data_IF_642877387004
#
_entry.id   IF_642877387004
#
_cell.length_a   1.000
_cell.length_b   1.000
_cell.length_c   1.000
_cell.angle_alpha   90.00
_cell.angle_beta   90.00
_cell.angle_gamma   90.00
#
_symmetry.space_group_name_H-M   'P 1'
#
loop_
_entity.id
_entity.type
_entity.pdbx_description
1 polymer ?
#
# COMPACT_ATOMS: atom_id res chain seq x y z
N UNK A 1 -7.33 7.16 -40.11
CA UNK A 1 -8.08 7.61 -38.73
C UNK A 1 -8.56 6.58 -37.89
N UNK A 2 -8.02 6.11 -36.96
CA UNK A 2 -8.50 4.53 -36.53
C UNK A 2 -9.14 4.82 -35.40
N UNK A 3 -10.22 4.36 -35.37
CA UNK A 3 -11.13 4.48 -34.49
C UNK A 3 -10.93 3.67 -32.93
N UNK A 4 -10.13 3.94 -31.77
CA UNK A 4 -10.15 3.07 -31.30
C UNK A 4 -11.31 2.43 -30.20
N UNK A 5 -11.46 1.12 -30.24
CA UNK A 5 -12.45 0.52 -29.78
C UNK A 5 -13.17 1.01 -28.05
N UNK A 6 -14.34 0.93 -28.41
CA UNK A 6 -15.25 1.11 -27.40
C UNK A 6 -14.42 1.03 -26.10
N UNK A 7 -14.04 -0.37 -25.84
CA UNK A 7 -13.46 -0.80 -24.27
C UNK A 7 -12.03 0.21 -24.04
N UNK A 8 -11.52 0.84 -24.59
CA UNK A 8 -10.73 1.44 -24.36
C UNK A 8 -10.73 3.12 -23.79
N UNK A 9 -11.95 3.33 -24.53
CA UNK A 9 -12.19 4.71 -24.64
C UNK A 9 -13.04 4.56 -22.79
N UNK A 10 -13.34 3.54 -22.06
CA UNK A 10 -13.97 3.30 -20.94
C UNK A 10 -13.12 3.04 -19.88
N UNK A 11 -11.34 2.68 -20.31
CA UNK A 11 -10.68 2.41 -19.41
C UNK A 11 -9.61 3.57 -19.62
N UNK A 12 -10.09 4.86 -20.83
CA UNK A 12 -9.48 6.37 -20.78
C UNK A 12 -9.96 7.24 -19.67
N UNK A 13 -11.98 6.90 -19.94
CA UNK A 13 -12.56 7.89 -19.43
C UNK A 13 -12.31 7.81 -17.07
N UNK A 14 -11.94 6.21 -17.42
CA UNK A 14 -12.08 6.01 -16.13
C UNK A 14 -10.72 6.86 -15.56
N UNK A 15 -10.05 6.60 -15.69
CA UNK A 15 -8.51 6.73 -16.25
C UNK A 15 -8.12 8.67 -16.05
N UNK A 16 -8.96 9.41 -16.47
CA UNK A 16 -9.36 10.80 -16.86
C UNK A 16 -9.58 11.39 -15.40
N UNK A 17 -10.73 11.24 -15.02
CA UNK A 17 -11.59 10.97 -13.76
C UNK A 17 -10.93 10.87 -12.84
N UNK A 18 -9.70 9.99 -12.74
CA UNK A 18 -8.76 9.68 -11.56
C UNK A 18 -7.77 10.38 -11.24
N UNK A 19 -7.60 10.88 -12.39
CA UNK A 19 -5.90 12.01 -13.13
C UNK A 19 -7.06 13.28 -12.96
N UNK A 20 -8.11 13.45 -12.97
CA UNK A 20 -8.63 14.62 -12.41
C UNK A 20 -8.62 15.28 -11.06
N UNK A 21 -9.38 14.30 -10.26
CA UNK A 21 -8.96 14.28 -8.95
C UNK A 21 -7.50 14.15 -8.32
N UNK A 22 -6.43 13.59 -8.95
CA UNK A 22 -5.01 13.32 -8.61
C UNK A 22 -4.94 14.96 -8.72
N UNK A 23 -5.34 15.82 -10.46
CA UNK A 23 -4.50 16.74 -10.82
C UNK A 23 -5.23 17.94 -9.93
N UNK A 24 -6.71 18.10 -9.54
CA UNK A 24 -7.43 18.88 -8.64
C UNK A 24 -6.58 18.68 -7.09
N UNK A 25 -6.28 17.88 -6.93
CA UNK A 25 -5.45 17.64 -5.34
C UNK A 25 -4.07 18.09 -5.88
N UNK A 26 -3.54 17.82 -7.13
CA UNK A 26 -2.31 18.66 -6.71
C UNK A 26 -2.24 19.66 -7.21
N UNK A 27 -3.46 20.80 -8.13
CA UNK A 27 -3.35 22.02 -8.13
C UNK A 27 -3.85 22.75 -7.07
N UNK A 28 -4.41 21.87 -5.91
CA UNK A 28 -5.00 23.01 -4.75
C UNK A 28 -3.90 22.60 -3.80
N UNK A 29 -2.84 21.72 -3.68
CA UNK A 29 -1.68 21.66 -3.32
C UNK A 29 -0.66 22.73 -3.60
N UNK A 30 -0.61 22.80 -4.93
CA UNK A 30 0.33 23.59 -6.12
C UNK A 30 -0.34 25.56 -5.32
N UNK A 31 -1.54 25.38 -5.59
CA UNK A 31 -2.31 27.08 -5.29
C UNK A 31 -2.05 27.21 -3.86
N UNK A 32 -1.92 26.89 -2.57
CA UNK A 32 -1.99 26.63 -1.47
C UNK A 32 -0.51 26.92 -1.15
N UNK A 33 0.64 26.38 -1.70
CA UNK A 33 1.89 26.44 -1.68
C UNK A 33 2.34 27.49 -1.97
N UNK A 34 2.04 28.04 -3.45
CA UNK A 34 2.19 29.60 -4.17
C UNK A 34 1.84 30.82 -3.41
N UNK A 35 0.29 30.80 -2.66
CA UNK A 35 -0.10 31.10 -1.24
C UNK A 35 0.60 32.00 -0.67
N UNK A 36 1.28 30.61 0.07
CA UNK A 36 1.80 30.31 1.13
C UNK A 36 3.45 31.10 1.33
N UNK A 37 3.93 30.70 -0.14
CA UNK A 37 5.22 31.12 -0.36
C UNK A 37 5.31 32.82 -0.65
N UNK A 38 4.43 33.48 -1.59
CA UNK A 38 4.39 34.60 -1.56
C UNK A 38 4.03 35.75 -0.29
N UNK A 39 3.72 35.05 0.55
CA UNK A 39 3.33 35.70 1.87
C UNK A 39 4.65 35.53 2.90
N UNK A 40 6.15 34.75 2.50
CA UNK A 40 6.69 35.01 3.34
C UNK A 40 8.34 35.59 3.49
N UNK A 41 7.68 37.10 3.46
CA UNK A 41 9.02 38.38 3.34
C UNK A 41 8.96 38.80 4.63
N UNK A 42 7.88 38.04 6.09
CA UNK A 42 8.19 38.38 7.16
C UNK A 42 8.55 37.76 8.18
N UNK A 43 9.04 37.00 9.25
CA UNK A 43 9.63 36.80 10.42
C UNK A 43 9.72 35.80 10.87
N UNK A 44 10.22 34.75 11.37
CA UNK A 44 10.71 34.03 12.35
C UNK A 44 9.40 33.26 12.58
N UNK A 45 8.57 34.06 13.92
CA UNK A 45 7.54 33.98 13.92
C UNK A 45 6.14 33.12 13.20
N UNK A 46 6.25 33.62 11.90
CA UNK A 46 5.18 33.31 10.66
C UNK A 46 6.01 31.88 9.98
N UNK A 47 6.98 31.06 10.05
CA UNK A 47 7.66 29.88 9.80
C UNK A 47 6.80 28.75 10.46
N UNK A 48 6.95 29.17 11.38
CA UNK A 48 6.53 27.91 12.62
C UNK A 48 4.75 28.13 12.59
N UNK A 49 4.21 28.78 12.53
CA UNK A 49 2.67 28.42 12.33
C UNK A 49 2.47 27.87 10.92
N UNK A 50 3.27 28.45 9.79
CA UNK A 50 3.07 27.54 8.70
C UNK A 50 3.66 26.42 8.26
N UNK A 51 4.50 25.86 9.26
CA UNK A 51 4.61 24.32 9.13
C UNK A 51 3.52 23.79 10.01
N UNK A 52 2.68 24.31 10.86
CA UNK A 52 2.03 23.75 12.21
C UNK A 52 0.72 23.38 11.32
N UNK A 53 0.90 24.56 10.05
CA UNK A 53 -0.45 24.39 9.32
C UNK A 53 -0.39 23.24 8.55
N UNK A 54 1.34 23.19 7.49
CA UNK A 54 1.17 22.12 6.55
C UNK A 54 1.35 20.86 7.27
N UNK A 55 1.51 20.79 8.77
CA UNK A 55 1.67 19.37 9.24
C UNK A 55 0.28 19.03 9.34
N UNK A 56 -0.71 19.58 9.82
CA UNK A 56 -1.97 19.20 9.97
C UNK A 56 -2.95 18.94 8.52
N UNK A 57 -2.57 19.70 7.60
CA UNK A 57 -3.47 18.95 6.24
C UNK A 57 -2.81 17.71 6.18
N UNK A 58 -1.21 17.76 6.02
CA UNK A 58 -0.60 16.36 5.79
C UNK A 58 -1.30 15.44 6.92
N UNK A 59 -1.51 15.36 7.73
CA UNK A 59 -2.44 14.18 8.56
C UNK A 59 -3.93 14.29 8.39
N UNK A 60 -4.55 15.27 8.04
CA UNK A 60 -5.66 15.05 7.37
C UNK A 60 -5.94 14.43 6.33
N UNK A 61 -5.00 14.70 5.17
CA UNK A 61 -4.66 13.85 4.07
C UNK A 61 -4.71 12.47 4.33
N UNK A 62 -3.00 12.12 5.29
CA UNK A 62 -3.51 11.17 5.77
C UNK A 62 -4.11 9.97 6.25
N UNK A 63 -5.26 10.89 7.29
CA UNK A 63 -6.19 9.65 8.16
C UNK A 63 -7.41 10.14 6.87
N UNK A 64 -7.73 10.77 6.02
CA UNK A 64 -8.46 10.65 4.90
C UNK A 64 -8.13 9.15 3.69
N UNK A 65 -6.66 8.99 3.64
CA UNK A 65 -6.64 8.09 3.18
C UNK A 65 -6.99 6.72 3.63
N UNK A 66 -6.97 6.20 5.05
CA UNK A 66 -6.44 5.34 5.79
C UNK A 66 -8.54 4.89 5.97
N UNK A 67 -9.11 6.32 6.04
CA UNK A 67 -10.72 5.94 6.27
C UNK A 67 -11.35 5.43 4.74
N UNK A 68 -10.55 5.84 3.84
CA UNK A 68 -11.31 5.51 2.29
C UNK A 68 -10.44 3.98 2.29
N UNK A 69 -9.43 3.87 2.67
CA UNK A 69 -9.54 2.10 2.54
C UNK A 69 -9.94 1.63 3.49
N UNK A 70 -10.51 1.90 4.54
CA UNK A 70 -11.07 0.74 5.25
C UNK A 70 -12.67 0.96 4.75
N UNK A 71 -13.22 2.11 4.27
CA UNK A 71 -14.41 1.86 3.56
C UNK A 71 -14.57 0.91 2.71
N UNK A 72 -13.44 1.34 1.38
CA UNK A 72 -13.21 0.56 0.02
C UNK A 72 -13.07 -0.72 0.50
N UNK A 73 -12.02 -1.36 1.49
CA UNK A 73 -12.13 -2.67 2.02
C UNK A 73 -13.42 -3.56 2.30
N UNK A 74 -14.10 -3.03 3.52
CA UNK A 74 -15.27 -3.35 3.32
C UNK A 74 -15.76 -3.76 2.22
N UNK A 75 -16.69 -2.88 2.02
CA UNK A 75 -17.29 -3.14 0.64
C UNK A 75 -16.87 -3.71 -0.11
N UNK A 76 -15.67 -4.08 -0.74
CA UNK A 76 -14.88 -5.46 -1.41
C UNK A 76 -15.58 -6.97 -0.77
N UNK A 77 -15.25 -6.74 0.56
CA UNK A 77 -15.16 -8.26 1.47
C UNK A 77 -17.08 -8.04 1.52
N UNK A 78 -17.85 -7.42 1.27
CA UNK A 78 -19.45 -7.58 1.32
C UNK A 78 -19.31 -7.81 0.02
N UNK A 79 -18.82 -8.03 -0.94
CA UNK A 79 -19.15 -8.62 -2.40
C UNK A 79 -19.51 -9.58 -2.75
N UNK A 80 -19.90 -10.11 -3.53
CA UNK A 80 -20.09 -11.76 -3.50
C UNK A 80 -19.40 -12.39 -3.80
N UNK A 81 -18.76 -13.46 -3.08
CA UNK A 81 -17.57 -14.66 -3.45
C UNK A 81 -18.10 -15.69 -4.55
N UNK A 82 -19.25 -15.58 -5.19
CA UNK A 82 -19.72 -16.63 -6.26
C UNK A 82 -19.89 -18.11 -5.65
N UNK A 83 -19.84 -19.25 -6.51
CA UNK A 83 -20.48 -20.08 -5.89
C UNK A 83 -19.71 -20.53 -5.32
N UNK A 84 -20.35 -21.72 -4.52
CA UNK A 84 -19.38 -22.82 -3.98
C UNK A 84 -18.43 -23.36 -4.10
N UNK A 85 -18.00 -23.91 -5.54
CA UNK A 85 -16.84 -24.39 -5.85
C UNK A 85 -15.70 -23.30 -6.03
N UNK A 86 -15.97 -21.69 -6.53
CA UNK A 86 -15.24 -20.73 -6.55
C UNK A 86 -14.68 -20.41 -5.30
N UNK A 87 -15.51 -20.74 -3.90
CA UNK A 87 -15.05 -20.68 -2.43
C UNK A 87 -14.32 -21.47 -2.14
N UNK A 88 -14.28 -22.59 -2.28
CA UNK A 88 -13.66 -23.59 -2.21
C UNK A 88 -12.24 -23.65 -2.49
N UNK A 89 -11.87 -23.91 -3.86
CA UNK A 89 -10.42 -23.06 -4.13
C UNK A 89 -9.97 -21.98 -3.96
N UNK A 90 -10.74 -20.97 -3.34
CA UNK A 90 -10.18 -19.69 -2.84
C UNK A 90 -9.64 -19.81 -1.27
N UNK A 91 -10.74 -20.38 -0.82
CA UNK A 91 -10.53 -20.73 0.90
C UNK A 91 -8.88 -21.96 0.83
N UNK A 92 -8.77 -23.10 -0.47
CA UNK A 92 -7.68 -23.17 -0.70
C UNK A 92 -6.19 -22.56 -0.83
N UNK A 93 -6.76 -21.11 -1.42
CA UNK A 93 -5.35 -20.22 -2.05
C UNK A 93 -5.51 -19.74 -0.74
N UNK A 94 -6.16 -19.17 0.49
CA UNK A 94 -6.35 -18.61 1.24
C UNK A 94 -5.21 -19.01 2.58
N UNK A 95 -5.58 -20.64 2.86
CA UNK A 95 -4.61 -20.98 3.44
C UNK A 95 -3.12 -21.22 3.08
N UNK A 96 -2.69 -21.34 1.88
CA UNK A 96 -1.49 -20.97 1.50
C UNK A 96 -1.11 -20.07 1.52
N UNK A 97 -1.72 -18.65 1.74
CA UNK A 97 -0.99 -17.50 1.65
C UNK A 97 -0.97 -16.88 2.59
N UNK A 98 -1.86 -17.42 4.02
CA UNK A 98 -1.59 -17.17 5.14
C UNK A 98 -0.71 -17.87 5.92
N UNK A 99 -0.34 -18.79 5.58
CA UNK A 99 1.20 -19.61 5.51
C UNK A 99 2.05 -19.05 5.50
N UNK A 100 2.01 -18.47 4.54
CA UNK A 100 3.32 -17.81 3.62
C UNK A 100 3.49 -16.48 4.09
N UNK A 101 2.71 -15.49 4.50
CA UNK A 101 2.67 -14.42 5.27
C UNK A 101 3.23 -14.80 6.47
N UNK A 102 2.65 -15.80 7.36
CA UNK A 102 3.01 -16.04 8.89
C UNK A 102 4.42 -15.95 8.59
N UNK A 103 5.32 -16.99 7.96
CA UNK A 103 6.53 -17.50 7.89
C UNK A 103 7.38 -16.13 7.80
N UNK A 104 7.17 -15.36 6.44
CA UNK A 104 7.56 -14.23 6.23
C UNK A 104 7.76 -13.19 7.14
N UNK A 105 6.50 -12.75 7.64
CA UNK A 105 6.72 -11.69 8.41
C UNK A 105 7.07 -12.10 9.80
N UNK A 106 7.41 -13.72 10.30
CA UNK A 106 8.39 -14.03 11.14
C UNK A 106 9.62 -13.33 11.14
N UNK A 107 10.03 -14.00 9.56
CA UNK A 107 11.63 -13.56 9.43
C UNK A 107 12.02 -12.13 9.16
N UNK A 108 10.87 -11.00 8.70
CA UNK A 108 10.97 -9.84 8.37
C UNK A 108 11.54 -9.34 9.87
N UNK A 109 10.33 -9.58 10.93
CA UNK A 109 10.70 -8.98 12.70
C UNK A 109 12.29 -9.25 12.86
N UNK A 110 12.49 -11.03 12.45
CA UNK A 110 13.59 -10.93 13.55
C UNK A 110 14.99 -10.27 12.91
N UNK A 111 14.99 -9.91 11.47
CA UNK A 111 15.86 -8.80 10.30
C UNK A 111 15.74 -7.73 10.85
N UNK A 112 14.58 -7.21 11.41
CA UNK A 112 14.11 -6.12 11.66
C UNK A 112 14.47 -5.33 13.19
N UNK A 113 14.74 -6.42 13.55
CA UNK A 113 14.95 -6.47 15.45
C UNK A 113 16.62 -6.06 15.66
N UNK A 114 16.94 -7.27 14.94
CA UNK A 114 18.51 -7.37 14.78
C UNK A 114 18.95 -5.39 14.29
N UNK A 115 18.40 -5.17 13.03
CA UNK A 115 19.02 -3.97 12.20
C UNK A 115 18.43 -2.41 13.64
N UNK A 116 17.43 -2.89 13.72
CA UNK A 116 16.55 -1.88 15.10
C UNK A 116 17.95 -1.58 16.27
N UNK A 117 18.22 -3.35 16.76
CA UNK A 117 19.21 -2.85 18.20
C UNK A 117 20.82 -2.34 17.20
N UNK A 118 20.94 -2.69 15.83
CA UNK A 118 21.91 -1.96 15.18
C UNK A 118 22.36 -0.34 15.21
N UNK A 119 21.16 0.37 14.75
CA UNK A 119 20.85 1.37 14.51
C UNK A 119 20.33 2.59 16.06
N UNK A 120 19.87 1.42 16.79
CA UNK A 120 19.53 2.21 18.35
C UNK A 120 21.34 2.77 18.86
N UNK A 121 22.45 1.29 18.77
CA UNK A 121 23.68 1.33 18.75
C UNK A 121 24.50 2.26 18.17
N UNK A 122 24.37 2.63 16.97
CA UNK A 122 24.98 3.43 16.24
C UNK A 122 25.34 4.72 16.38
N UNK A 123 23.89 4.78 16.44
CA UNK A 123 23.50 6.21 16.36
C UNK A 123 22.66 6.81 17.07
N UNK A 124 21.26 6.45 17.78
CA UNK A 124 20.81 7.20 18.83
C UNK A 124 19.51 6.46 19.36
N UNK A 125 18.62 6.29 20.21
CA UNK A 125 17.53 5.74 20.59
C UNK A 125 16.28 6.49 19.79
N UNK A 126 16.55 7.90 19.60
CA UNK A 126 15.24 8.21 18.69
C UNK A 126 15.29 8.00 17.52
N UNK A 127 16.50 7.88 16.68
CA UNK A 127 16.84 7.45 15.48
C UNK A 127 16.68 5.77 15.39
N UNK A 128 16.60 5.24 16.27
CA UNK A 128 15.80 3.77 16.32
C UNK A 128 14.62 3.82 16.58
N UNK A 129 13.94 4.56 17.14
CA UNK A 129 12.11 4.90 17.06
C UNK A 129 11.95 4.92 15.97
N UNK A 130 12.60 5.96 15.43
CA UNK A 130 11.81 6.19 13.60
C UNK A 130 11.72 5.17 12.72
N UNK A 131 12.87 4.43 12.96
CA UNK A 131 12.94 3.19 12.14
C UNK A 131 12.47 2.20 12.55
N UNK A 132 11.57 2.02 13.81
CA UNK A 132 10.49 0.78 13.98
C UNK A 132 9.19 1.62 13.61
N UNK A 133 9.25 3.05 14.24
CA UNK A 133 7.36 3.59 13.49
C UNK A 133 6.95 3.35 11.85
N UNK A 134 8.72 3.82 11.33
CA UNK A 134 8.76 3.10 9.86
C UNK A 134 8.37 1.67 9.25
N UNK A 135 9.24 0.63 10.16
CA UNK A 135 9.19 -0.85 9.75
C UNK A 135 7.60 -1.26 9.95
N UNK A 136 6.99 -0.61 11.65
CA UNK A 136 5.67 -1.39 11.97
C UNK A 136 4.54 -1.05 10.93
N UNK A 137 4.35 0.36 10.84
CA UNK A 137 3.56 0.82 9.74
C UNK A 137 3.59 0.69 8.13
N UNK A 138 4.84 0.29 7.49
CA UNK A 138 4.55 -0.37 6.22
C UNK A 138 4.64 -2.19 6.92
N UNK A 139 5.26 -2.68 7.42
CA UNK A 139 4.77 -4.03 8.12
C UNK A 139 3.05 -4.36 7.88
N UNK A 140 2.08 -3.38 8.71
CA UNK A 140 0.64 -3.32 9.02
C UNK A 140 0.16 -3.17 7.32
N UNK A 141 1.14 -2.03 6.71
CA UNK A 141 0.09 -1.67 5.22
C UNK A 141 0.36 -2.82 4.02
N UNK A 142 1.72 -3.74 4.05
CA UNK A 142 2.02 -5.07 3.27
C UNK A 142 1.08 -5.77 4.02
N UNK A 143 1.03 -6.34 5.09
CA UNK A 143 0.23 -7.35 5.59
C UNK A 143 -1.30 -7.07 5.38
N UNK A 144 -2.13 -6.10 5.84
CA UNK A 144 -3.58 -5.63 5.23
C UNK A 144 -3.70 -6.36 4.29
N UNK A 145 -3.00 -4.81 3.03
CA UNK A 145 -3.07 -4.96 1.73
C UNK A 145 -2.89 -6.25 1.26
N UNK A 146 -2.24 -7.27 1.76
CA UNK A 146 -2.47 -8.67 1.13
C UNK A 146 -3.19 -9.09 1.57
N UNK A 147 -3.66 -9.27 2.80
CA UNK A 147 -4.72 -10.36 3.32
C UNK A 147 -6.51 -9.47 2.12
N UNK A 148 -6.29 -8.15 2.13
CA UNK A 148 -7.82 -7.46 1.09
C UNK A 148 -7.33 -8.25 -0.10
N UNK A 149 -6.06 -8.04 -0.85
CA UNK A 149 -6.11 -8.72 -2.23
C UNK A 149 -6.09 -9.92 -2.44
N UNK A 150 -6.02 -11.19 -1.30
CA UNK A 150 -6.03 -12.80 -1.48
C UNK A 150 -8.02 -12.82 -1.49
N UNK A 151 -8.50 -11.82 -0.38
CA UNK A 151 -9.89 -12.13 -0.36
C UNK A 151 -10.50 -11.65 -1.68
N UNK A 152 -9.82 -10.47 -2.37
CA UNK A 152 -10.67 -9.81 -2.76
C UNK A 152 -10.54 -10.47 -5.01
N UNK A 153 -9.69 -11.82 -4.50
CA UNK A 153 -9.47 -12.64 -5.83
C UNK A 153 -10.80 -13.39 -6.76
N UNK A 154 -11.19 -14.01 -5.68
CA UNK A 154 -12.65 -14.49 -5.79
C UNK A 154 -13.93 -13.99 -6.01
N UNK A 155 -13.61 -12.40 -5.65
CA UNK A 155 -14.80 -11.66 -5.85
C UNK A 155 -14.63 -10.94 -7.40
N UNK A 156 -13.54 -10.82 -7.44
CA UNK A 156 -12.95 -10.17 -9.05
C UNK A 156 -13.32 -11.60 -9.81
N UNK A 157 -12.90 -12.27 -9.31
CA UNK A 157 -13.22 -13.52 -10.29
C UNK A 157 -14.92 -13.46 -10.99
N UNK A 158 -15.95 -13.56 -9.65
CA UNK A 158 -16.93 -13.62 -9.81
C UNK A 158 -17.92 -12.36 -10.51
N UNK A 159 -17.05 -11.15 -10.47
CA UNK A 159 -17.15 -9.60 -10.95
C UNK A 159 -17.14 -9.69 -12.17
N UNK A 160 -16.25 -10.32 -12.47
CA UNK A 160 -15.69 -10.58 -14.57
C UNK A 160 -16.70 -11.59 -14.93
N UNK A 161 -17.68 -12.76 -14.24
CA UNK A 161 -18.42 -13.51 -15.38
C UNK A 161 -19.65 -12.10 -15.39
N UNK A 162 -19.26 -11.31 -14.99
CA UNK A 162 -20.58 -9.95 -15.20
C UNK A 162 -19.75 -8.86 -15.75
N UNK A 163 -19.06 -9.17 -16.99
CA UNK A 163 -18.59 -8.36 -17.75
C UNK A 163 -17.20 -7.61 -17.47
N UNK A 164 -16.06 -7.72 -17.85
CA UNK A 164 -14.76 -7.05 -17.75
C UNK A 164 -14.61 -5.69 -17.04
N UNK A 165 -15.64 -4.70 -17.15
CA UNK A 165 -15.96 -3.49 -16.32
C UNK A 165 -16.01 -3.80 -14.69
N UNK A 166 -17.34 -4.68 -14.79
CA UNK A 166 -17.29 -5.15 -13.42
C UNK A 166 -15.71 -5.49 -12.71
N UNK A 167 -15.48 -6.65 -12.98
CA UNK A 167 -14.28 -7.27 -12.62
C UNK A 167 -12.97 -6.08 -12.53
N UNK A 168 -12.86 -5.50 -13.19
CA UNK A 168 -11.91 -4.50 -13.14
C UNK A 168 -12.15 -3.29 -12.27
N UNK A 169 -13.50 -3.52 -12.09
CA UNK A 169 -13.29 -2.11 -11.13
C UNK A 169 -13.65 -2.72 -9.55
N UNK A 170 -13.75 -3.79 -9.59
CA UNK A 170 -13.42 -4.53 -7.97
C UNK A 170 -11.95 -5.07 -8.33
N UNK A 171 -11.16 -5.32 -8.80
CA UNK A 171 -9.37 -5.56 -8.86
C UNK A 171 -8.52 -4.07 -8.88
N UNK A 172 -9.34 -3.06 -9.12
CA UNK A 172 -8.89 -1.43 -9.32
C UNK A 172 -9.00 -0.86 -7.61
N UNK A 173 -10.07 -1.37 -6.87
CA UNK A 173 -11.15 -0.68 -5.65
C UNK A 173 -9.98 -1.86 -4.50
N UNK A 174 -9.35 -3.37 -5.06
CA UNK A 174 -8.47 -4.15 -4.01
C UNK A 174 -7.10 -3.37 -3.78
N UNK A 175 -6.44 -2.75 -4.91
CA UNK A 175 -5.01 -2.35 -4.97
C UNK A 175 -5.11 -0.85 -4.43
N UNK A 176 -6.48 -0.32 -4.52
CA UNK A 176 -6.90 0.92 -4.08
C UNK A 176 -7.15 1.37 -2.59
N UNK A 177 -6.64 -0.31 -1.88
CA UNK A 177 -7.05 -0.18 -0.38
C UNK A 177 -5.46 -0.24 -0.35
N UNK A 178 -4.71 -1.28 -1.10
CA UNK A 178 -3.58 -0.81 -0.69
C UNK A 178 -2.66 0.13 -0.62
N UNK A 179 -2.94 1.11 -1.86
CA UNK A 179 -2.31 2.24 -2.00
C UNK A 179 -2.63 3.20 -1.05
N UNK A 180 -3.48 3.41 -0.62
CA UNK A 180 -4.36 4.64 0.11
C UNK A 180 -3.97 4.10 1.63
N UNK A 181 -4.00 2.88 1.84
CA UNK A 181 -2.95 2.76 3.39
C UNK A 181 -1.21 3.10 3.40
N UNK A 182 -1.05 2.43 2.14
CA UNK A 182 0.54 2.84 2.16
C UNK A 182 0.86 4.59 2.45
N UNK A 183 0.00 5.23 1.52
CA UNK A 183 0.37 6.27 1.32
C UNK A 183 -0.20 7.42 2.80
N UNK A 184 -1.42 7.06 3.41
CA UNK A 184 -1.79 6.96 4.37
C UNK A 184 -0.86 7.20 5.43
N UNK A 185 -0.65 5.95 5.76
CA UNK A 185 0.12 5.49 7.11
C UNK A 185 1.88 6.21 7.02
N UNK A 186 2.22 6.32 5.58
CA UNK A 186 3.48 7.01 5.44
C UNK A 186 3.59 8.69 5.63
N UNK A 187 2.89 9.45 5.07
CA UNK A 187 1.79 10.86 4.99
C UNK A 187 1.62 10.51 6.89
N UNK A 188 1.11 9.80 7.60
CA UNK A 188 0.40 10.23 9.04
C UNK A 188 2.00 9.78 9.85
N UNK A 189 3.09 8.71 9.22
CA UNK A 189 4.31 8.96 9.94
C UNK A 189 5.24 9.64 10.39
N UNK A 190 5.41 10.28 8.76
CA UNK A 190 6.48 11.44 8.58
C UNK A 190 5.74 12.47 9.69
N UNK A 191 4.39 13.01 9.16
CA UNK A 191 3.93 14.45 9.87
C UNK A 191 3.88 14.12 11.31
N UNK A 192 3.20 12.99 12.08
CA UNK A 192 3.28 12.94 13.43
C UNK A 192 4.33 12.93 13.74
N UNK A 193 5.53 12.30 13.90
CA UNK A 193 6.70 12.01 13.80
C UNK A 193 7.10 13.27 14.18
N UNK A 194 7.71 14.23 13.00
CA UNK A 194 8.08 15.03 12.81
C UNK A 194 7.66 16.41 13.64
N UNK A 195 6.40 16.73 13.85
CA UNK A 195 5.61 17.13 14.55
C UNK A 195 6.49 17.08 16.08
N UNK A 196 6.27 16.01 16.91
CA UNK A 196 6.49 15.28 17.96
C UNK A 196 8.58 15.74 18.00
N UNK A 197 8.98 15.47 16.92
CA UNK A 197 10.77 16.04 17.28
C UNK A 197 10.42 17.88 17.02
N UNK A 198 10.02 18.51 16.64
CA UNK A 198 9.94 19.78 17.18
C UNK A 198 9.97 20.25 17.90
N UNK A 199 8.00 19.76 18.76
CA UNK A 199 7.86 19.86 19.96
C UNK A 199 8.67 19.55 21.22
N UNK A 200 9.59 19.02 21.44
CA UNK A 200 10.35 17.87 22.24
C UNK A 200 12.05 18.85 21.63
N UNK A 201 11.58 19.89 20.87
CA UNK A 201 12.74 20.85 20.99
C UNK A 201 13.89 19.94 20.20
N UNK A 202 13.99 19.04 19.69
CA UNK A 202 14.92 17.93 19.58
C UNK A 202 16.08 18.69 18.14
N UNK A 203 17.56 18.91 18.41
CA UNK A 203 18.57 19.59 16.79
C UNK A 203 18.32 18.74 15.86
N UNK A 204 18.32 20.01 15.01
CA UNK A 204 17.54 19.85 13.30
C UNK A 204 18.16 18.38 12.38
N UNK A 205 19.58 18.19 13.39
CA UNK A 205 20.43 17.12 12.18
C UNK A 205 19.76 15.56 13.03
N UNK A 206 19.66 15.63 14.03
CA UNK A 206 19.08 14.57 14.93
C UNK A 206 17.60 14.44 14.31
N UNK A 207 16.81 15.54 14.01
CA UNK A 207 15.38 15.38 13.23
C UNK A 207 15.38 15.14 12.11
N UNK A 208 16.64 15.44 11.06
CA UNK A 208 16.71 14.63 9.92
C UNK A 208 17.16 12.93 10.12
N UNK A 209 18.00 12.81 10.85
CA UNK A 209 18.27 11.21 10.98
C UNK A 209 17.43 10.40 11.61
N UNK A 210 16.08 10.83 12.53
CA UNK A 210 15.57 10.13 12.65
C UNK A 210 14.44 9.82 11.32
N UNK A 211 13.86 10.94 10.68
CA UNK A 211 13.48 10.71 9.45
C UNK A 211 13.71 10.11 8.36
N UNK A 212 15.15 10.36 8.25
CA UNK A 212 15.44 9.19 7.66
C UNK A 212 15.26 7.66 7.96
N UNK A 213 15.89 7.57 8.76
CA UNK A 213 15.64 5.94 9.88
C UNK A 213 14.36 5.44 9.68
N UNK A 214 13.19 6.62 9.46
CA UNK A 214 11.57 6.14 9.52
C UNK A 214 11.72 5.79 7.91
N UNK A 215 11.86 6.25 7.09
CA UNK A 215 12.00 6.03 5.33
C UNK A 215 13.19 4.60 5.37
N UNK A 216 13.75 4.76 6.07
CA UNK A 216 14.80 3.45 5.77
C UNK A 216 13.97 2.26 6.31
N UNK A 217 13.48 2.34 7.69
CA UNK A 217 12.55 0.85 8.06
C UNK A 217 11.31 0.94 7.38
N UNK A 218 10.67 1.53 6.73
CA UNK A 218 10.11 1.46 5.95
C UNK A 218 10.05 0.85 4.35
N UNK A 219 11.14 1.29 3.92
CA UNK A 219 11.56 0.72 2.68
C UNK A 219 12.23 -0.94 2.82
N UNK A 220 13.06 -1.08 3.98
CA UNK A 220 13.40 -2.20 4.40
C UNK A 220 12.11 -3.57 4.42
N UNK A 221 11.08 -3.43 5.14
CA UNK A 221 10.02 -3.92 4.86
C UNK A 221 9.15 -4.31 3.35
N UNK A 222 9.11 -3.24 2.90
CA UNK A 222 8.34 -2.63 1.60
C UNK A 222 9.56 -3.72 0.74
N UNK A 223 10.86 -4.19 0.77
CA UNK A 223 11.35 -4.77 -0.09
C UNK A 223 11.02 -6.45 0.18
N UNK A 224 11.51 -6.54 1.26
CA UNK A 224 10.93 -8.21 2.21
C UNK A 224 9.46 -8.49 2.02
N UNK A 225 8.73 -7.54 1.89
CA UNK A 225 7.00 -7.75 1.63
C UNK A 225 6.83 -8.17 0.03
N UNK A 226 8.06 -7.37 -1.04
CA UNK A 226 7.80 -7.09 -2.21
C UNK A 226 8.63 -8.43 -2.77
N UNK A 227 10.06 -8.95 -2.52
CA UNK A 227 10.44 -10.07 -2.73
C UNK A 227 9.32 -11.19 -2.65
N UNK A 228 9.42 -11.45 -1.29
CA UNK A 228 8.02 -12.56 -0.51
C UNK A 228 6.33 -12.53 -1.57
N UNK A 229 6.09 -11.80 -2.45
CA UNK A 229 5.14 -11.53 -2.76
C UNK A 229 5.38 -12.24 -4.30
N UNK A 230 6.97 -12.03 -5.24
CA UNK A 230 7.10 -12.86 -6.27
C UNK A 230 7.58 -14.44 -5.79
N UNK A 231 8.24 -14.32 -4.99
CA UNK A 231 8.35 -16.03 -4.40
C UNK A 231 7.26 -16.90 -4.15
N UNK A 232 6.01 -16.27 -3.30
CA UNK A 232 5.16 -16.68 -3.55
C UNK A 232 3.96 -17.48 -4.28
N UNK A 233 4.14 -15.81 -5.59
CA UNK A 233 3.54 -16.27 -7.20
C UNK A 233 4.10 -17.43 -7.76
N UNK A 234 5.63 -17.11 -7.66
CA UNK A 234 6.17 -18.40 -8.63
C UNK A 234 5.52 -19.48 -7.58
N UNK A 235 5.75 -19.84 -6.39
CA UNK A 235 5.22 -21.01 -6.12
C UNK A 235 3.64 -21.57 -6.22
N UNK A 236 2.57 -20.57 -6.31
CA UNK A 236 1.62 -21.11 -7.03
C UNK A 236 1.86 -21.20 -8.22
N UNK A 237 2.36 -20.83 -9.26
CA UNK A 237 2.63 -21.05 -10.49
C UNK A 237 3.04 -22.58 -11.18
N UNK A 238 3.89 -22.74 -10.29
CA UNK A 238 4.85 -24.27 -10.32
C UNK A 238 3.85 -25.05 -9.79
N UNK A 239 3.25 -25.04 -8.45
CA UNK A 239 2.12 -25.72 -8.54
C UNK A 239 1.14 -26.32 -9.15
N UNK A 240 0.46 -24.85 -9.65
CA UNK A 240 -0.42 -25.80 -10.43
C UNK A 240 -0.24 -26.37 -12.06
N UNK A 241 1.37 -26.18 -12.22
CA UNK A 241 2.58 -26.78 -13.42
C UNK A 241 1.92 -28.27 -13.48
N UNK A 242 2.87 -28.15 -12.08
CA UNK A 242 2.80 -30.01 -11.73
C UNK A 242 1.59 -30.21 -11.44
N UNK A 243 0.41 -30.06 -10.91
CA UNK A 243 -1.12 -30.56 -10.64
C UNK A 243 -1.10 -30.70 -12.04
N UNK A 244 -1.12 -29.81 -13.12
CA UNK A 244 -1.99 -29.70 -14.37
C UNK A 244 -1.11 -31.04 -15.56
N UNK A 245 0.44 -31.01 -15.23
CA UNK A 245 0.65 -32.19 -15.70
C UNK A 245 0.68 -33.62 -15.18
N UNK A 246 0.54 -33.82 -14.09
CA UNK A 246 0.86 -34.96 -13.31
C UNK A 246 -0.20 -35.73 -13.02
N UNK A 247 -1.50 -34.66 -12.40
CA UNK A 247 -2.58 -35.16 -12.30
C UNK A 247 -3.64 -34.68 -13.34
N UNK A 248 -3.66 -33.82 -14.22
CA UNK A 248 -4.62 -33.66 -15.03
C UNK A 248 -3.98 -34.18 -16.34
N UNK A 249 -3.07 -34.57 -16.70
CA UNK A 249 -2.30 -34.83 -17.69
C UNK A 249 -2.21 -33.81 -19.12
N UNK A 250 -2.39 -33.00 -18.90
CA UNK A 250 -2.83 -31.86 -19.60
C UNK A 250 -1.57 -30.91 -20.06
N UNK A 251 -1.08 -30.25 -20.83
CA UNK A 251 0.56 -29.22 -20.90
C UNK A 251 0.45 -27.80 -20.14
N UNK A 252 1.25 -27.72 -20.15
CA UNK A 252 1.65 -26.47 -18.80
C UNK A 252 1.13 -25.09 -19.42
N UNK A 253 1.50 -25.39 -20.82
CA UNK A 253 0.74 -24.02 -21.47
C UNK A 253 -0.68 -24.38 -21.95
N UNK A 254 -1.65 -25.13 -21.36
CA UNK A 254 -2.98 -25.68 -21.41
C UNK A 254 -3.93 -24.26 -20.98
N UNK A 255 -5.00 -24.32 -21.85
CA UNK A 255 -6.12 -22.95 -21.51
C UNK A 255 -6.57 -23.47 -19.78
N UNK A 256 -6.86 -24.74 -19.86
CA UNK A 256 -7.39 -25.21 -18.69
C UNK A 256 -6.51 -25.40 -17.62
N UNK A 257 -4.83 -25.39 -17.35
CA UNK A 257 -4.21 -25.23 -16.84
C UNK A 257 -4.42 -23.62 -16.29
N UNK A 258 -4.79 -23.54 -14.38
CA UNK A 258 -4.97 -22.46 -13.82
C UNK A 258 -3.89 -21.57 -13.25
N UNK A 259 -2.44 -22.01 -13.71
CA UNK A 259 -1.60 -21.25 -13.45
C UNK A 259 -1.15 -20.43 -15.08
#
# INVERSE_FOLDING_TARGET
>A
MYKLPLKIKVIFISFSKLNIAFYSFFCIVRTLNIKIFNNQTTKKGNMNSLIETILLYTIAAGSLSIVYGFFTGMNILGSSAGNKKMQEIASAIQIGAKAYLARQYKTIAVVGVVVLVIICFVFSPLVGLGYFIGAFLSGIAGYVGMLVSVEANVRTAEASRKGLAKGLSVAFKSGAVTGMLVAGLALLAIAVYYYFLLKAGIDDREVVNALVALGFGASLISIFARLGGGIFTKGADVGADLVGKVEAGIPEDDPRNPA
#
